data_IF_552910351184
#
_entry.id   IF_552910351184
#
_cell.length_a   1.000
_cell.length_b   1.000
_cell.length_c   1.000
_cell.angle_alpha   90.00
_cell.angle_beta   90.00
_cell.angle_gamma   90.00
#
_symmetry.space_group_name_H-M   'P 1'
#
loop_
_entity.id
_entity.type
_entity.pdbx_description
1 polymer ?
#
# COMPACT_ATOMS: atom_id res chain seq x y z
N UNK A 1 -9.98 18.99 -17.36
CA UNK A 1 -9.42 17.87 -16.50
C UNK A 1 -8.67 18.10 -15.13
N UNK A 2 -10.21 17.62 -14.33
CA UNK A 2 -9.64 17.92 -13.06
C UNK A 2 -9.12 16.60 -11.91
N UNK A 3 -7.93 17.12 -12.40
CA UNK A 3 -6.80 16.61 -11.41
C UNK A 3 -7.03 16.38 -9.65
N UNK A 4 -8.42 16.71 -9.59
CA UNK A 4 -8.59 16.97 -7.57
C UNK A 4 -9.28 15.74 -7.57
N UNK A 5 -9.55 14.87 -8.03
CA UNK A 5 -10.28 13.68 -7.88
C UNK A 5 -9.20 12.47 -7.27
N UNK A 6 -8.05 12.66 -7.96
CA UNK A 6 -6.69 11.57 -7.91
C UNK A 6 -5.91 11.58 -6.41
N UNK A 7 -6.19 12.87 -5.55
CA UNK A 7 -5.01 13.47 -4.50
C UNK A 7 -5.81 12.73 -3.20
N UNK A 8 -6.16 11.89 -3.02
CA UNK A 8 -6.66 11.14 -1.77
C UNK A 8 -6.59 9.31 -2.11
N UNK A 9 -5.89 8.93 -3.04
CA UNK A 9 -5.99 7.48 -3.57
C UNK A 9 -4.58 6.90 -2.83
N UNK A 10 -3.58 7.79 -2.67
CA UNK A 10 -2.64 6.64 -2.01
C UNK A 10 -2.75 6.72 -0.48
N UNK A 11 -3.51 7.76 -0.01
CA UNK A 11 -3.62 7.36 1.41
C UNK A 11 -4.75 6.22 2.39
N UNK A 12 -5.97 5.85 0.85
CA UNK A 12 -6.77 5.01 0.87
C UNK A 12 -6.20 3.51 1.15
N UNK A 13 -5.34 3.08 0.16
CA UNK A 13 -4.48 1.83 0.38
C UNK A 13 -3.29 1.74 0.92
N UNK A 14 -2.98 2.49 1.67
CA UNK A 14 -1.76 2.70 2.47
C UNK A 14 -2.48 2.02 4.17
N UNK A 15 -3.54 2.66 4.29
CA UNK A 15 -4.68 2.49 5.55
C UNK A 15 -5.18 0.93 5.50
N UNK A 16 -5.67 0.40 4.58
CA UNK A 16 -6.32 -0.49 4.33
C UNK A 16 -5.26 -1.76 4.35
N UNK A 17 -3.96 -1.40 4.44
CA UNK A 17 -2.73 -2.46 4.61
C UNK A 17 -2.45 -2.16 6.45
N UNK A 18 -2.33 -1.22 6.79
CA UNK A 18 -1.90 -1.26 8.27
C UNK A 18 -3.61 -1.45 9.12
N UNK A 19 -4.46 -1.64 8.56
CA UNK A 19 -5.87 -1.77 9.43
C UNK A 19 -6.86 -2.41 8.91
N UNK A 20 -6.48 -3.72 8.02
CA UNK A 20 -7.47 -4.52 7.77
C UNK A 20 -8.88 -4.24 7.17
N UNK A 21 -9.02 -2.68 6.96
CA UNK A 21 -10.54 -2.60 6.54
C UNK A 21 -10.46 -1.54 5.44
N UNK A 22 -11.38 -1.81 4.92
CA UNK A 22 -12.18 -1.18 3.33
C UNK A 22 -12.43 0.54 4.09
N UNK A 23 -11.54 1.24 2.91
CA UNK A 23 -11.80 2.52 3.10
C UNK A 23 -12.23 3.09 2.32
N UNK A 24 -13.02 4.18 2.18
CA UNK A 24 -13.32 5.15 0.76
C UNK A 24 -12.21 6.24 0.72
N UNK A 25 -12.45 6.97 -0.29
CA UNK A 25 -11.21 8.10 -0.70
C UNK A 25 -11.71 9.50 0.40
N UNK A 26 -12.82 9.56 0.96
CA UNK A 26 -12.91 10.79 1.84
C UNK A 26 -11.73 11.36 2.44
N UNK A 27 -11.29 12.16 2.62
CA UNK A 27 -10.84 13.04 3.52
C UNK A 27 -11.06 13.29 5.04
N UNK A 28 -12.43 12.68 4.99
CA UNK A 28 -12.86 13.03 6.39
C UNK A 28 -12.88 11.29 7.12
N UNK A 29 -12.51 10.33 6.03
CA UNK A 29 -12.56 9.17 6.77
C UNK A 29 -10.90 9.14 7.54
N UNK A 30 -10.05 9.76 7.00
CA UNK A 30 -8.58 10.17 7.47
C UNK A 30 -8.61 11.25 8.74
N UNK A 31 -9.57 12.19 9.02
CA UNK A 31 -9.32 12.90 10.17
C UNK A 31 -10.01 11.86 11.14
N UNK A 32 -11.55 11.33 10.72
CA UNK A 32 -12.24 10.34 11.93
C UNK A 32 -11.79 8.85 12.63
N UNK A 33 -10.20 8.63 11.72
CA UNK A 33 -9.60 8.04 12.10
C UNK A 33 -8.04 8.01 13.33
N UNK A 34 -8.06 9.16 13.37
CA UNK A 34 -7.25 9.72 14.90
C UNK A 34 -7.83 9.74 16.05
N UNK A 35 -8.64 9.84 16.24
CA UNK A 35 -9.66 9.55 17.58
C UNK A 35 -10.54 8.44 17.67
N UNK A 36 -10.69 7.56 16.62
CA UNK A 36 -11.18 6.27 17.05
C UNK A 36 -9.96 5.16 17.34
N UNK A 37 -10.58 4.55 18.32
CA UNK A 37 -9.93 3.26 19.37
C UNK A 37 -9.11 2.39 18.10
N UNK A 38 -8.02 1.91 17.84
CA UNK A 38 -7.97 0.65 16.67
C UNK A 38 -7.08 0.15 16.98
N UNK A 39 -7.63 -0.95 18.06
CA UNK A 39 -6.54 -1.79 18.73
C UNK A 39 -5.89 -2.92 18.03
N UNK A 40 -6.70 -3.35 16.52
CA UNK A 40 -6.46 -4.04 15.34
C UNK A 40 -5.34 -3.31 14.40
N UNK A 41 -4.98 -2.39 14.33
CA UNK A 41 -3.64 -1.74 13.67
C UNK A 41 -2.42 -2.27 14.00
N UNK A 42 -1.86 -2.53 12.64
CA UNK A 42 -0.60 -3.01 13.01
C UNK A 42 0.10 -2.77 14.16
N UNK A 43 1.05 -1.28 14.57
CA UNK A 43 1.25 -1.25 15.46
C UNK A 43 0.99 -1.57 16.94
N UNK A 44 -0.27 -1.34 16.74
CA UNK A 44 -0.84 -1.52 17.94
C UNK A 44 -0.98 -2.95 18.99
N UNK A 45 -1.38 -3.54 17.42
CA UNK A 45 -1.54 -5.52 17.54
C UNK A 45 0.60 -5.76 18.43
N UNK A 46 1.24 -5.69 17.49
CA UNK A 46 3.09 -5.56 17.55
C UNK A 46 3.01 -4.71 19.52
N UNK A 47 2.80 -4.02 19.21
CA UNK A 47 3.95 -3.06 20.59
C UNK A 47 3.55 -4.44 21.52
N UNK A 48 2.12 -4.43 22.09
CA UNK A 48 2.20 -5.34 23.56
C UNK A 48 3.12 -6.49 23.37
N UNK A 49 3.52 -7.10 22.01
CA UNK A 49 4.38 -8.42 22.29
C UNK A 49 5.63 -7.94 22.08
N UNK A 50 5.73 -6.62 22.08
CA UNK A 50 7.25 -6.25 22.50
C UNK A 50 7.80 -5.07 21.24
N UNK A 51 7.52 -5.19 19.94
CA UNK A 51 8.14 -4.65 19.10
C UNK A 51 8.04 -3.22 19.01
N UNK A 52 9.11 -2.75 18.70
CA UNK A 52 9.49 -1.26 18.31
C UNK A 52 8.52 -0.63 17.27
N UNK A 53 7.11 -0.21 17.09
CA UNK A 53 6.65 0.07 15.54
C UNK A 53 7.21 1.84 15.68
N UNK A 54 7.90 1.75 14.75
CA UNK A 54 8.54 3.41 13.85
C UNK A 54 7.79 3.58 12.60
N UNK A 55 7.63 4.53 11.98
CA UNK A 55 7.09 4.93 10.92
C UNK A 55 7.32 6.38 10.30
N UNK A 56 8.25 5.74 9.55
CA UNK A 56 8.80 7.01 8.39
C UNK A 56 8.16 7.88 7.09
N UNK A 57 8.60 9.01 6.91
CA UNK A 57 8.26 9.44 5.57
C UNK A 57 9.29 10.59 5.07
N UNK A 58 9.36 10.72 3.75
CA UNK A 58 10.30 11.90 3.54
C UNK A 58 9.89 13.40 3.02
N UNK A 59 8.30 13.22 3.27
CA UNK A 59 7.42 14.17 3.15
C UNK A 59 7.16 15.21 4.20
N UNK A 60 6.32 15.98 4.60
CA UNK A 60 5.45 17.01 5.11
C UNK A 60 5.30 15.83 6.36
N UNK A 61 5.33 16.71 7.98
CA UNK A 61 4.52 15.55 9.22
C UNK A 61 3.54 15.84 9.47
N UNK A 62 2.80 16.85 9.10
CA UNK A 62 1.83 17.09 9.19
C UNK A 62 0.86 17.15 8.09
N UNK A 63 0.95 16.64 6.48
CA UNK A 63 0.02 16.03 5.85
C UNK A 63 -0.77 15.19 5.61
N UNK A 64 -1.82 15.75 5.68
CA UNK A 64 -3.25 14.44 5.95
C UNK A 64 -3.25 14.21 7.34
N UNK A 65 -2.93 14.78 8.33
CA UNK A 65 -2.98 14.44 9.84
C UNK A 65 -2.25 13.39 10.20
N UNK A 66 -0.85 12.96 9.56
CA UNK A 66 -0.30 11.69 9.55
C UNK A 66 0.49 11.46 11.61
N UNK A 67 0.64 12.96 11.65
CA UNK A 67 1.51 13.46 13.50
C UNK A 67 0.24 12.60 13.88
N UNK A 68 -1.05 12.54 13.95
CA UNK A 68 -1.97 12.28 14.73
C UNK A 68 -2.46 10.45 14.38
N UNK A 69 -2.89 10.71 13.01
CA UNK A 69 -3.31 9.18 12.58
C UNK A 69 -2.49 7.97 12.56
N UNK A 70 -0.96 8.09 12.37
CA UNK A 70 0.28 6.95 12.24
C UNK A 70 0.66 6.60 14.21
N UNK A 71 0.41 7.46 15.12
CA UNK A 71 0.48 7.33 16.50
C UNK A 71 -0.91 7.25 17.08
N UNK A 72 -1.92 7.14 16.77
CA UNK A 72 -3.44 5.93 16.41
C UNK A 72 -3.40 4.93 16.45
N UNK A 73 -2.15 4.54 15.68
CA UNK A 73 -2.41 3.09 14.85
C UNK A 73 -1.29 2.37 15.66
N UNK A 74 -0.61 3.43 16.57
CA UNK A 74 0.45 2.50 17.32
C UNK A 74 1.97 2.70 16.90
N UNK A 75 2.29 3.70 16.07
CA UNK A 75 3.67 4.17 15.78
C UNK A 75 3.84 5.37 15.92
N UNK A 76 5.25 5.28 16.28
CA UNK A 76 6.10 6.35 16.65
C UNK A 76 6.33 6.99 15.01
N UNK A 77 5.81 8.14 14.66
CA UNK A 77 5.93 8.69 13.08
C UNK A 77 6.88 9.75 13.26
N UNK A 78 7.60 9.41 12.34
CA UNK A 78 9.05 10.48 12.12
C UNK A 78 8.77 10.87 10.96
N UNK A 79 9.31 12.41 10.47
CA UNK A 79 9.38 12.87 8.81
C UNK A 79 10.01 13.64 8.02
N UNK A 80 10.47 14.21 7.18
CA UNK A 80 10.72 15.45 7.06
C UNK A 80 11.20 16.57 8.41
N UNK A 81 12.41 17.07 8.57
CA UNK A 81 12.57 18.01 9.64
C UNK A 81 11.64 17.80 10.88
N UNK A 82 11.04 16.65 11.19
CA UNK A 82 10.36 16.28 12.49
C UNK A 82 10.97 14.90 12.74
N UNK A 83 12.40 14.53 13.41
CA UNK A 83 13.04 13.28 13.59
C UNK A 83 13.57 12.80 12.58
N UNK A 84 13.51 13.10 11.35
CA UNK A 84 14.46 12.50 10.26
C UNK A 84 15.44 13.95 10.11
N UNK A 85 16.89 13.89 9.95
CA UNK A 85 17.55 14.86 9.09
C UNK A 85 17.76 13.90 7.92
N UNK A 86 17.40 14.60 6.08
CA UNK A 86 17.53 14.45 5.54
C UNK A 86 18.84 14.80 4.62
N UNK A 87 19.61 14.28 3.64
CA UNK A 87 21.10 15.31 3.49
C UNK A 87 20.30 16.38 2.40
N UNK A 88 19.77 15.73 1.60
CA UNK A 88 18.93 16.50 0.92
C UNK A 88 17.02 17.23 1.06
N UNK A 89 17.38 17.61 2.11
CA UNK A 89 15.49 18.20 2.28
C UNK A 89 14.87 18.89 1.57
N UNK A 90 15.61 19.53 0.19
CA UNK A 90 15.18 20.49 -0.60
C UNK A 90 14.83 19.84 -1.49
N UNK A 91 14.84 18.63 -2.46
CA UNK A 91 14.39 17.68 -3.38
C UNK A 91 12.89 17.95 -3.47
N UNK A 92 12.29 17.81 -4.67
CA UNK A 92 11.10 17.23 -5.35
C UNK A 92 10.71 16.21 -5.76
N UNK A 93 10.23 14.88 -5.53
CA UNK A 93 10.24 14.63 -3.99
C UNK A 93 11.86 14.29 -3.47
N UNK A 94 11.12 14.27 -2.26
CA UNK A 94 12.85 13.82 -1.44
C UNK A 94 13.18 12.21 -2.30
N UNK A 95 14.49 12.18 -1.57
CA UNK A 95 15.22 10.82 -2.41
C UNK A 95 14.54 9.69 -0.61
N UNK A 96 14.10 8.22 -1.14
CA UNK A 96 13.81 7.61 -0.28
C UNK A 96 15.09 6.34 -0.06
N UNK A 97 16.53 6.69 -0.90
CA UNK A 97 17.58 5.84 -0.50
C UNK A 97 17.90 7.10 0.51
N UNK A 98 17.93 8.36 0.69
CA UNK A 98 18.54 9.39 1.34
C UNK A 98 17.34 8.81 3.03
N UNK A 99 15.98 8.75 2.74
CA UNK A 99 15.25 8.13 3.92
C UNK A 99 15.68 7.35 4.71
N UNK A 100 16.14 6.27 4.07
CA UNK A 100 16.20 4.57 4.30
C UNK A 100 17.87 5.04 5.15
N UNK A 101 18.92 5.80 4.68
CA UNK A 101 20.01 5.76 5.49
C UNK A 101 20.07 6.59 6.46
N UNK A 102 19.52 7.67 6.31
CA UNK A 102 19.15 8.48 7.78
C UNK A 102 18.20 7.92 8.82
N UNK A 103 17.82 6.90 8.86
CA UNK A 103 16.76 5.97 9.68
C UNK A 103 16.85 4.78 9.98
N UNK A 104 17.83 3.95 9.33
CA UNK A 104 17.98 2.70 9.46
C UNK A 104 18.64 2.21 10.94
N UNK A 105 19.67 2.99 11.10
CA UNK A 105 20.35 2.98 12.58
C UNK A 105 19.24 3.11 13.48
N UNK A 106 18.50 3.99 13.59
CA UNK A 106 17.02 4.08 14.39
C UNK A 106 16.75 2.87 15.32
N UNK A 107 16.57 1.90 14.15
CA UNK A 107 16.04 0.62 14.76
C UNK A 107 16.65 -0.48 14.96
N UNK A 108 17.88 -0.38 14.03
CA UNK A 108 18.57 -1.72 14.16
C UNK A 108 19.07 -2.03 16.01
N UNK A 109 19.14 -3.20 16.19
CA UNK A 109 19.61 -3.07 17.63
C UNK A 109 18.68 -2.77 18.83
N UNK A 110 17.71 -2.76 17.93
CA UNK A 110 16.01 -2.70 18.96
C UNK A 110 15.10 -3.78 18.60
N UNK A 111 15.57 -4.83 18.60
CA UNK A 111 14.60 -5.81 17.72
C UNK A 111 13.83 -6.58 18.90
N UNK A 112 12.41 -6.82 19.13
CA UNK A 112 11.95 -6.54 17.41
C UNK A 112 11.34 -5.39 17.57
N UNK A 113 11.09 -5.21 16.57
CA UNK A 113 11.15 -3.56 15.64
C UNK A 113 9.77 -3.91 14.37
N UNK A 114 8.41 -3.66 13.89
CA UNK A 114 7.81 -3.03 13.09
C UNK A 114 8.06 -1.72 12.28
N UNK A 115 8.76 -1.96 11.31
CA UNK A 115 9.21 -0.54 10.63
C UNK A 115 8.27 -0.17 9.27
N UNK A 116 7.72 0.88 9.29
CA UNK A 116 6.39 1.31 7.87
C UNK A 116 7.63 2.52 7.48
N UNK A 117 7.64 2.21 6.44
CA UNK A 117 8.31 3.41 5.58
C UNK A 117 7.32 3.74 4.62
N UNK A 118 7.10 4.87 4.09
CA UNK A 118 6.44 5.32 3.51
C UNK A 118 6.98 6.23 2.28
N UNK A 119 7.40 5.32 1.51
CA UNK A 119 7.98 5.93 0.18
C UNK A 119 7.48 7.18 -0.39
N UNK A 120 8.16 8.22 -1.57
CA UNK A 120 7.87 9.52 -1.91
C UNK A 120 8.71 9.71 -3.12
N UNK A 121 10.00 9.17 -3.45
CA UNK A 121 10.42 9.51 -4.32
C UNK A 121 10.13 9.05 -6.11
N UNK A 122 9.28 7.77 -6.11
CA UNK A 122 8.33 7.44 -7.06
C UNK A 122 7.12 8.16 -7.29
N UNK A 123 6.38 9.65 -6.73
CA UNK A 123 5.42 10.33 -6.87
C UNK A 123 5.97 10.95 -8.08
N UNK A 124 4.20 11.93 -8.43
CA UNK A 124 4.55 12.81 -9.54
C UNK A 124 4.55 14.18 -9.19
N UNK A 125 5.43 14.68 -10.52
CA UNK A 125 5.13 14.36 -12.05
C UNK A 125 5.67 13.70 -12.21
N UNK A 126 6.03 13.29 -13.34
CA UNK A 126 6.81 12.59 -14.13
C UNK A 126 7.32 13.18 -15.27
N UNK A 127 7.97 14.13 -14.88
CA UNK A 127 9.05 14.68 -15.89
C UNK A 127 10.78 14.62 -15.78
N UNK A 128 11.31 15.15 -16.37
CA UNK A 128 12.83 15.38 -16.64
C UNK A 128 13.13 16.66 -16.60
N UNK A 129 13.76 17.76 -15.64
CA UNK A 129 13.97 18.93 -15.71
C UNK A 129 12.64 19.51 -14.54
N UNK A 130 12.75 20.44 -14.48
CA UNK A 130 11.94 21.55 -13.25
C UNK A 130 10.84 20.76 -12.72
N UNK A 131 10.51 20.20 -11.48
CA UNK A 131 9.86 19.78 -10.73
C UNK A 131 9.49 18.19 -10.28
N UNK A 132 10.65 17.60 -10.88
CA UNK A 132 10.95 16.20 -10.03
C UNK A 132 12.53 15.77 -10.59
N UNK A 133 13.21 16.28 -8.95
CA UNK A 133 14.76 16.04 -9.33
C UNK A 133 15.20 14.87 -9.09
N UNK A 134 14.57 13.62 -8.53
CA UNK A 134 14.30 12.12 -8.72
C UNK A 134 14.48 11.71 -10.35
N UNK A 135 13.30 11.98 -10.78
CA UNK A 135 13.31 11.76 -12.56
C UNK A 135 14.41 11.93 -13.21
N UNK A 136 14.89 13.56 -12.99
CA UNK A 136 16.29 14.03 -13.53
C UNK A 136 17.61 13.56 -12.55
N UNK A 137 17.47 13.11 -12.03
CA UNK A 137 19.08 12.26 -11.79
C UNK A 137 19.21 11.19 -11.63
N UNK A 138 18.51 9.99 -12.15
CA UNK A 138 18.24 8.68 -13.24
C UNK A 138 18.22 8.93 -14.74
N UNK A 139 17.95 9.91 -15.28
CA UNK A 139 17.52 10.51 -16.84
C UNK A 139 18.80 9.85 -17.55
N UNK A 140 19.71 9.71 -17.29
CA UNK A 140 20.91 8.48 -18.19
C UNK A 140 20.59 7.47 -18.14
N UNK A 141 20.03 6.43 -17.26
CA UNK A 141 20.14 5.04 -16.59
C UNK A 141 19.19 4.75 -18.23
N UNK A 142 17.62 5.37 -18.33
CA UNK A 142 16.66 5.45 -18.96
C UNK A 142 16.48 5.87 -20.40
N UNK A 143 17.46 7.09 -20.85
CA UNK A 143 17.40 7.56 -21.95
C UNK A 143 17.69 6.61 -23.13
N UNK A 144 17.69 5.27 -23.55
CA UNK A 144 17.68 4.37 -24.22
C UNK A 144 16.69 3.50 -24.16
N UNK A 145 15.76 3.62 -23.38
CA UNK A 145 14.46 2.52 -23.14
C UNK A 145 13.55 3.53 -24.18
N UNK A 146 13.40 2.58 -25.66
CA UNK A 146 13.01 3.57 -26.68
C UNK A 146 11.94 2.72 -26.93
N UNK A 147 11.06 2.06 -26.43
CA UNK A 147 9.74 1.29 -26.27
C UNK A 147 8.60 2.20 -25.55
N UNK A 148 9.12 2.90 -24.79
CA UNK A 148 8.50 3.48 -23.66
C UNK A 148 8.18 5.33 -24.03
N UNK A 149 7.26 5.68 -23.61
CA UNK A 149 6.65 7.01 -23.57
C UNK A 149 7.76 7.69 -22.83
N UNK A 150 7.82 9.38 -22.69
CA UNK A 150 8.74 9.95 -22.40
C UNK A 150 8.62 10.04 -20.45
N UNK A 151 7.12 10.39 -20.22
CA UNK A 151 6.57 10.27 -18.96
C UNK A 151 6.79 8.85 -18.77
N UNK A 152 6.63 7.91 -18.89
CA UNK A 152 6.61 6.70 -18.73
C UNK A 152 8.05 6.46 -18.32
N UNK A 153 9.21 6.78 -19.21
CA UNK A 153 10.63 6.46 -18.82
C UNK A 153 11.07 7.86 -17.38
N UNK A 154 10.39 8.40 -17.24
CA UNK A 154 10.71 9.75 -15.96
C UNK A 154 10.06 8.91 -15.25
N UNK A 155 9.53 8.15 -15.25
CA UNK A 155 8.46 7.17 -13.95
C UNK A 155 9.13 5.87 -13.54
N UNK A 156 9.91 5.24 -14.36
CA UNK A 156 10.82 4.26 -14.45
C UNK A 156 12.15 4.86 -13.39
N UNK A 157 12.63 5.72 -14.12
CA UNK A 157 13.64 6.79 -13.81
C UNK A 157 13.62 7.17 -11.78
N UNK A 158 12.03 7.33 -11.64
CA UNK A 158 12.06 7.85 -10.29
C UNK A 158 11.98 6.16 -9.07
N UNK A 159 11.47 5.41 -10.29
CA UNK A 159 11.61 3.91 -9.50
C UNK A 159 12.97 3.52 -8.95
N UNK A 160 13.80 4.05 -9.43
CA UNK A 160 15.36 3.66 -9.32
C UNK A 160 16.06 3.95 -8.00
N UNK A 161 15.32 4.94 -7.16
CA UNK A 161 15.80 5.72 -6.14
C UNK A 161 15.19 5.13 -4.92
N UNK A 162 14.24 4.22 -4.82
CA UNK A 162 13.27 3.07 -3.77
C UNK A 162 14.27 2.00 -4.18
N UNK A 163 14.52 1.48 -5.63
CA UNK A 163 15.41 -0.06 -5.61
C UNK A 163 16.39 0.31 -5.16
N UNK A 164 17.22 1.16 -5.04
CA UNK A 164 18.61 2.03 -4.43
C UNK A 164 18.10 2.22 -3.06
N UNK A 165 17.17 2.24 -2.33
CA UNK A 165 16.86 1.73 -0.85
C UNK A 165 16.81 0.91 -0.38
N UNK A 166 15.87 0.10 -1.11
CA UNK A 166 16.11 -1.46 -0.79
C UNK A 166 17.07 -2.25 -0.57
N UNK A 167 17.60 -2.20 -1.72
CA UNK A 167 19.36 -2.21 -1.68
C UNK A 167 19.88 -2.19 -0.69
N UNK A 168 20.16 -0.99 -0.04
CA UNK A 168 20.46 0.09 0.52
C UNK A 168 20.06 -0.73 2.09
N UNK A 169 18.95 -0.81 2.22
CA UNK A 169 17.94 -1.31 3.45
C UNK A 169 18.45 -3.17 3.42
N UNK A 170 18.46 -3.66 2.49
CA UNK A 170 18.78 -5.41 2.97
C UNK A 170 20.38 -5.45 3.15
N UNK A 171 21.32 -4.50 2.48
CA UNK A 171 22.83 -4.44 2.98
C UNK A 171 22.79 -4.20 4.89
N UNK A 172 21.83 -3.08 5.21
CA UNK A 172 22.42 -2.76 6.38
C UNK A 172 22.19 -3.84 7.14
N UNK A 173 21.01 -3.98 7.11
CA UNK A 173 20.25 -5.58 7.54
C UNK A 173 21.70 -6.90 7.75
N UNK A 174 21.82 -7.16 6.54
CA UNK A 174 22.76 -8.32 7.02
C UNK A 174 24.23 -7.94 7.25
N UNK A 175 24.44 -6.56 7.39
CA UNK A 175 25.91 -6.15 7.80
C UNK A 175 25.79 -6.01 9.65
N UNK A 176 24.15 -5.88 9.85
CA UNK A 176 23.82 -6.36 11.01
C UNK A 176 23.72 -7.48 11.90
N UNK A 177 23.50 -8.28 10.99
CA UNK A 177 23.44 -10.20 11.00
C UNK A 177 21.95 -10.11 11.56
N UNK A 178 21.18 -9.67 10.97
CA UNK A 178 19.51 -9.87 11.44
C UNK A 178 18.71 -9.63 10.17
N UNK A 179 19.35 -9.59 8.87
CA UNK A 179 18.55 -10.08 7.61
C UNK A 179 18.04 -11.53 7.57
N UNK A 180 18.20 -12.14 7.85
CA UNK A 180 17.42 -13.62 7.96
C UNK A 180 16.58 -13.78 9.01
N UNK A 181 16.33 -12.75 10.22
CA UNK A 181 15.40 -12.93 10.91
C UNK A 181 14.33 -11.88 10.55
N UNK A 182 14.61 -11.13 9.69
CA UNK A 182 13.50 -9.88 8.69
C UNK A 182 12.58 -10.19 7.60
N UNK A 183 11.26 -10.12 7.89
CA UNK A 183 10.26 -9.86 6.68
C UNK A 183 10.46 -8.57 6.18
N UNK A 184 10.71 -8.64 4.93
CA UNK A 184 10.58 -7.26 4.09
C UNK A 184 9.21 -7.12 3.30
N UNK A 185 8.14 -6.61 3.47
CA UNK A 185 7.08 -6.52 2.50
C UNK A 185 6.91 -5.16 1.73
N UNK A 186 6.67 -5.07 0.50
CA UNK A 186 6.42 -4.40 -0.21
C UNK A 186 4.86 -3.98 -0.98
N UNK A 187 4.56 -3.38 -0.77
CA UNK A 187 3.10 -2.91 -1.55
C UNK A 187 2.94 -1.79 -2.71
N UNK A 188 2.26 -1.75 -3.46
CA UNK A 188 1.64 -0.27 -3.68
C UNK A 188 0.72 0.44 -3.19
N UNK A 189 0.36 1.69 -3.03
CA UNK A 189 -0.67 2.48 -2.42
C UNK A 189 -1.28 3.03 -3.09
N UNK A 190 -1.29 3.05 -5.07
CA UNK A 190 -1.94 3.36 -6.01
C UNK A 190 -0.86 3.20 -7.47
N UNK A 191 -1.91 3.13 -8.28
CA UNK A 191 -1.39 3.59 -9.29
C UNK A 191 -0.84 5.12 -9.75
N UNK A 192 0.05 5.04 -10.97
CA UNK A 192 0.85 5.76 -11.30
C UNK A 192 0.14 7.09 -12.14
N UNK A 193 -1.05 7.51 -11.11
CA UNK A 193 -2.24 8.64 -12.02
C UNK A 193 -1.69 9.59 -12.50
N UNK A 194 -0.25 10.14 -12.35
CA UNK A 194 0.30 11.18 -12.77
C UNK A 194 0.32 10.91 -14.53
N UNK A 195 0.55 9.85 -14.82
CA UNK A 195 0.43 9.15 -16.33
C UNK A 195 -0.72 8.70 -16.64
N UNK A 196 -0.58 9.47 -18.31
CA UNK A 196 -1.76 9.20 -18.78
C UNK A 196 -1.91 7.67 -19.34
N UNK A 197 -2.98 6.94 -19.91
CA UNK A 197 -3.13 5.76 -20.07
C UNK A 197 -2.77 4.82 -21.04
N UNK A 198 -2.14 5.51 -22.09
CA UNK A 198 -0.74 5.10 -23.09
C UNK A 198 0.52 5.46 -22.51
N UNK A 199 0.97 6.02 -21.41
CA UNK A 199 1.82 6.36 -21.10
C UNK A 199 1.95 4.87 -20.31
N UNK A 200 1.14 4.24 -19.32
CA UNK A 200 0.63 2.57 -18.73
C UNK A 200 1.22 1.81 -19.40
N UNK A 201 0.61 1.89 -20.43
CA UNK A 201 0.07 0.54 -21.50
C UNK A 201 1.67 0.42 -22.25
N UNK A 202 2.48 1.38 -22.17
CA UNK A 202 3.63 1.32 -23.02
C UNK A 202 4.26 0.68 -21.61
N UNK A 203 4.46 0.71 -20.13
CA UNK A 203 5.27 0.04 -19.44
C UNK A 203 4.76 -1.32 -19.03
N UNK A 204 3.15 -1.63 -19.30
CA UNK A 204 2.48 -2.86 -19.14
C UNK A 204 2.33 -3.91 -20.26
N UNK A 205 3.16 -3.06 -22.05
CA UNK A 205 3.12 -3.81 -22.91
C UNK A 205 1.96 -4.37 -23.71
N UNK A 206 0.94 -4.38 -22.84
CA UNK A 206 -0.46 -4.29 -23.60
C UNK A 206 -1.60 -3.36 -23.41
N UNK A 207 -2.96 -3.66 -23.78
CA UNK A 207 -3.89 -2.65 -23.75
C UNK A 207 -4.29 -3.09 -22.68
N UNK A 208 -4.83 -1.91 -21.83
CA UNK A 208 -5.51 -1.99 -20.73
C UNK A 208 -6.91 -1.59 -19.90
N UNK A 209 -7.90 -2.40 -19.66
CA UNK A 209 -9.19 -2.11 -18.71
C UNK A 209 -9.00 -0.86 -17.70
N UNK A 210 -9.20 0.36 -18.16
CA UNK A 210 -9.34 1.70 -17.00
C UNK A 210 -10.27 1.15 -15.80
N UNK A 211 -11.33 0.36 -16.32
CA UNK A 211 -11.82 0.31 -14.81
C UNK A 211 -11.67 -1.24 -14.07
N UNK A 212 -10.40 -2.08 -14.17
CA UNK A 212 -9.85 -2.57 -13.72
C UNK A 212 -8.62 -3.17 -13.47
N UNK A 213 -7.65 -2.86 -14.67
CA UNK A 213 -6.33 -3.16 -14.79
C UNK A 213 -5.42 -2.48 -14.19
N UNK A 214 -5.86 -0.76 -14.12
CA UNK A 214 -5.11 0.27 -13.69
C UNK A 214 -4.56 0.12 -11.97
N UNK A 215 -5.72 -0.40 -11.29
CA UNK A 215 -5.30 -0.52 -9.82
C UNK A 215 -4.64 -2.21 -9.55
N UNK A 216 -4.00 -2.65 -10.59
CA UNK A 216 -3.14 -3.81 -10.21
C UNK A 216 -2.17 -3.63 -9.50
N UNK A 217 -1.41 -4.32 -8.62
CA UNK A 217 -0.53 -4.04 -8.29
C UNK A 217 0.14 -5.39 -7.85
N UNK A 218 1.40 -5.28 -7.35
CA UNK A 218 2.07 -6.68 -7.11
C UNK A 218 2.67 -6.37 -5.43
N UNK A 219 2.13 -7.22 -4.56
CA UNK A 219 2.66 -7.57 -3.26
C UNK A 219 3.78 -8.30 -3.46
N UNK A 220 4.84 -7.83 -2.70
CA UNK A 220 5.76 -8.87 -2.73
C UNK A 220 6.53 -8.85 -0.28
N UNK A 221 6.10 -10.67 -0.14
CA UNK A 221 6.93 -10.73 0.98
C UNK A 221 8.56 -11.38 0.57
N UNK A 222 9.12 -10.82 1.54
CA UNK A 222 10.12 -11.44 1.20
C UNK A 222 11.44 -11.60 2.62
N UNK A 223 11.91 -12.78 2.81
CA UNK A 223 13.03 -12.72 3.45
C UNK A 223 14.22 -13.42 2.71
N UNK A 224 15.26 -13.32 3.53
CA UNK A 224 16.72 -14.35 3.29
C UNK A 224 16.28 -15.65 3.04
N UNK A 225 15.44 -15.97 4.14
CA UNK A 225 15.60 -17.93 3.87
C UNK A 225 14.96 -18.62 2.78
N UNK A 226 14.09 -17.46 2.54
CA UNK A 226 13.16 -18.40 1.15
C UNK A 226 14.27 -18.75 -0.22
N UNK A 227 14.25 -20.00 -0.03
CA UNK A 227 14.86 -21.08 -0.97
C UNK A 227 14.21 -20.79 -2.64
N UNK A 228 12.73 -20.30 -2.80
CA UNK A 228 12.05 -20.42 -4.18
C UNK A 228 11.15 -19.21 -4.38
N UNK A 229 10.91 -18.66 -4.75
CA UNK A 229 9.83 -17.98 -5.05
C UNK A 229 8.27 -18.65 -4.74
N UNK A 230 7.28 -18.24 -4.24
CA UNK A 230 5.75 -18.81 -4.08
C UNK A 230 5.00 -17.92 -4.32
N UNK A 231 4.00 -17.94 -5.65
CA UNK A 231 3.14 -17.14 -6.33
C UNK A 231 2.06 -17.25 -6.02
N UNK A 232 1.56 -16.74 -5.76
CA UNK A 232 0.22 -16.63 -5.36
C UNK A 232 -1.02 -16.13 -6.43
N UNK A 233 -1.21 -16.48 -7.16
CA UNK A 233 -2.25 -16.20 -7.97
C UNK A 233 -3.63 -16.16 -7.58
N UNK A 234 -3.93 -15.23 -6.79
CA UNK A 234 -5.57 -14.70 -6.22
C UNK A 234 -5.94 -13.54 -6.26
N UNK A 235 -7.24 -13.35 -6.37
CA UNK A 235 -7.45 -11.88 -6.11
C UNK A 235 -7.40 -11.43 -4.66
N UNK A 236 -6.66 -10.22 -4.60
CA UNK A 236 -6.34 -9.95 -3.54
C UNK A 236 -6.20 -8.03 -3.28
N UNK A 237 -6.24 -7.75 -1.49
CA UNK A 237 -6.38 -6.07 -2.28
C UNK A 237 -5.43 -5.70 -0.85
N UNK A 238 -5.46 -4.66 -0.74
CA UNK A 238 -4.38 -4.16 0.26
C UNK A 238 -5.00 -4.14 1.86
N UNK A 239 -6.50 -4.45 1.64
CA UNK A 239 -7.00 -4.69 3.55
C UNK A 239 -6.46 -6.27 3.57
N UNK A 240 -6.12 -6.89 2.63
CA UNK A 240 -5.93 -8.70 3.24
C UNK A 240 -4.23 -8.85 3.71
N UNK A 241 -3.57 -7.87 3.43
CA UNK A 241 -2.21 -8.29 3.63
C UNK A 241 -2.04 -7.69 5.78
N UNK A 242 -3.16 -7.34 6.36
CA UNK A 242 -2.37 -7.23 7.20
C UNK A 242 -3.16 -8.38 8.49
N UNK A 243 -4.43 -9.04 8.15
CA UNK A 243 -4.43 -10.42 8.54
C UNK A 243 -3.55 -11.56 7.86
N UNK A 244 -2.84 -11.52 6.73
CA UNK A 244 -1.87 -12.31 6.10
C UNK A 244 -0.53 -12.28 6.81
N UNK A 245 -0.19 -11.23 7.45
CA UNK A 245 1.14 -10.70 8.14
C UNK A 245 0.99 -11.63 9.78
N UNK A 246 -0.55 -11.04 10.23
CA UNK A 246 -0.97 -11.34 11.38
C UNK A 246 -0.78 -12.78 11.69
N UNK A 247 -1.43 -13.69 10.51
CA UNK A 247 -1.25 -15.10 10.98
C UNK A 247 0.27 -15.74 9.97
N UNK A 248 0.82 -15.38 9.49
CA UNK A 248 2.27 -15.33 9.11
C UNK A 248 3.32 -15.40 10.33
N UNK A 249 3.39 -14.49 10.75
CA UNK A 249 3.59 -14.32 12.50
C UNK A 249 3.18 -15.05 13.70
N UNK A 250 2.19 -15.74 12.86
CA UNK A 250 1.62 -16.30 14.36
C UNK A 250 0.78 -15.79 15.51
N UNK A 251 0.17 -14.45 15.25
CA UNK A 251 -0.24 -13.41 15.98
C UNK A 251 -1.61 -13.94 16.29
N UNK A 252 -2.40 -14.40 17.44
CA UNK A 252 -3.63 -14.50 17.71
C UNK A 252 -4.52 -12.91 17.64
N UNK A 253 -5.84 -13.18 16.42
CA UNK A 253 -6.43 -11.95 16.14
C UNK A 253 -8.19 -12.59 15.97
N UNK A 254 -9.15 -11.91 15.84
CA UNK A 254 -9.75 -12.18 15.43
C UNK A 254 -10.51 -12.00 14.29
N UNK A 255 -10.28 -12.83 13.73
CA UNK A 255 -10.72 -12.43 12.05
C UNK A 255 -11.52 -11.81 11.44
N UNK A 256 -12.92 -11.74 12.15
CA UNK A 256 -13.96 -11.12 11.90
C UNK A 256 -14.43 -10.07 11.80
N UNK A 257 -13.25 -9.30 13.00
CA UNK A 257 -12.77 -7.66 13.00
C UNK A 257 -12.35 -7.28 12.25
N UNK A 258 -11.70 -7.75 11.29
CA UNK A 258 -11.15 -7.19 9.89
C UNK A 258 -11.97 -7.64 8.66
N UNK A 259 -12.05 -6.61 7.53
CA UNK A 259 -12.54 -6.69 6.28
C UNK A 259 -11.58 -7.52 5.64
N UNK A 260 -10.61 -7.40 5.73
CA UNK A 260 -9.69 -8.32 4.69
C UNK A 260 -9.33 -9.98 5.80
N UNK A 261 -8.67 -10.57 4.22
CA UNK A 261 -8.90 -12.13 4.60
C UNK A 261 -7.34 -12.36 4.48
N UNK A 262 -7.16 -13.63 5.08
CA UNK A 262 -5.49 -14.26 4.60
C UNK A 262 -5.10 -14.28 3.41
N UNK A 263 -4.25 -13.91 2.44
CA UNK A 263 -4.08 -13.92 0.56
C UNK A 263 -3.81 -15.91 1.02
N UNK A 264 -3.23 -16.26 1.92
CA UNK A 264 -2.33 -17.82 1.80
C UNK A 264 -4.36 -18.38 2.24
N UNK A 265 -5.09 -18.30 2.84
CA UNK A 265 -6.46 -19.63 2.80
C UNK A 265 -6.96 -19.67 1.80
N UNK A 266 -7.73 -20.94 2.01
CA UNK A 266 -7.82 -22.14 0.66
C UNK A 266 -9.75 -21.25 0.80
N UNK A 267 -10.11 -20.13 0.23
CA UNK A 267 -11.73 -19.33 0.33
C UNK A 267 -11.96 -19.00 -1.17
N UNK A 268 -12.76 -18.51 -1.20
CA UNK A 268 -13.61 -17.91 -2.60
C UNK A 268 -12.65 -16.32 -2.61
N UNK A 269 -11.88 -16.25 -3.28
CA UNK A 269 -11.01 -15.09 -3.53
C UNK A 269 -11.88 -13.85 -4.36
N UNK A 270 -11.56 -12.77 -3.92
CA UNK A 270 -12.19 -11.11 -4.96
C UNK A 270 -11.65 -10.20 -4.61
N UNK A 271 -11.06 -9.63 -5.63
CA UNK A 271 -11.03 -7.63 -5.20
C UNK A 271 -12.11 -6.91 -5.24
N UNK A 272 -12.25 -6.00 -4.76
CA UNK A 272 -13.57 -4.92 -4.09
C UNK A 272 -12.70 -3.68 -4.97
N UNK A 273 -14.19 -3.01 -5.87
CA UNK A 273 -13.24 -1.58 -6.14
C UNK A 273 -14.60 -0.91 -5.10
N UNK A 274 -14.20 0.54 -5.02
CA UNK A 274 -14.71 1.53 -4.11
C UNK A 274 -15.93 2.32 -4.66
N UNK A 275 -16.42 1.46 -6.00
CA UNK A 275 -17.48 1.98 -6.91
C UNK A 275 -18.01 0.43 -6.76
N UNK A 276 -17.89 -0.69 -5.74
CA UNK A 276 -18.64 -1.90 -5.73
C UNK A 276 -18.50 -2.65 -6.95
N UNK A 277 -17.53 -1.98 -7.81
CA UNK A 277 -17.32 -3.03 -9.09
C UNK A 277 -16.39 -4.37 -8.05
N UNK A 278 -16.13 -5.53 -9.06
CA UNK A 278 -15.27 -6.49 -8.40
C UNK A 278 -14.50 -7.26 -9.48
N UNK A 279 -13.91 -8.18 -9.40
CA UNK A 279 -13.15 -9.47 -10.03
C UNK A 279 -12.99 -10.76 -8.95
N UNK A 280 -13.35 -11.78 -10.01
CA UNK A 280 -13.45 -13.06 -8.90
C UNK A 280 -12.94 -14.16 -9.61
N UNK A 281 -12.79 -15.47 -9.10
CA UNK A 281 -12.68 -16.69 -10.65
C UNK A 281 -14.02 -16.51 -11.39
N UNK A 282 -15.18 -16.59 -10.71
CA UNK A 282 -16.27 -16.00 -11.85
C UNK A 282 -16.39 -15.53 -12.69
N UNK A 283 -15.31 -14.32 -12.65
CA UNK A 283 -15.52 -13.19 -13.37
C UNK A 283 -15.51 -11.75 -13.03
N UNK A 284 -15.74 -10.69 -13.64
CA UNK A 284 -15.64 -9.05 -13.28
C UNK A 284 -16.83 -8.60 -13.51
N UNK A 285 -17.38 -7.75 -12.66
CA UNK A 285 -18.23 -7.09 -12.28
C UNK A 285 -17.97 -5.29 -12.32
N UNK A 286 -18.73 -4.79 -13.44
CA UNK A 286 -18.23 -3.61 -13.33
C UNK A 286 -19.79 -2.74 -12.93
N UNK A 287 -19.72 -2.19 -11.37
CA UNK A 287 -21.15 -1.64 -11.44
C UNK A 287 -21.40 -0.42 -11.53
N UNK A 288 -20.37 0.42 -12.84
CA UNK A 288 -20.84 1.91 -13.25
C UNK A 288 -21.43 1.43 -14.97
N UNK A 289 -21.46 0.08 -15.09
CA UNK A 289 -22.79 -0.20 -16.34
C UNK A 289 -23.34 -1.47 -16.23
N UNK A 290 -23.33 -1.76 -15.12
CA UNK A 290 -23.98 -2.82 -14.67
C UNK A 290 -23.87 -4.18 -15.34
N UNK A 291 -22.75 -4.53 -16.16
CA UNK A 291 -22.17 -5.59 -16.99
C UNK A 291 -21.51 -6.92 -16.06
N UNK A 292 -22.01 -7.81 -16.11
CA UNK A 292 -20.77 -9.30 -15.70
C UNK A 292 -20.29 -9.88 -16.57
N UNK A 293 -18.97 -9.52 -16.76
CA UNK A 293 -18.29 -10.67 -17.67
C UNK A 293 -17.22 -11.56 -17.03
N UNK A 294 -17.83 -12.96 -17.75
CA UNK A 294 -17.10 -13.89 -17.06
C UNK A 294 -15.74 -14.63 -17.35
N UNK A 295 -15.28 -14.89 -16.15
CA UNK A 295 -14.25 -15.20 -16.85
C UNK A 295 -13.95 -16.39 -17.77
N UNK A 296 -12.87 -16.05 -18.90
CA UNK A 296 -12.33 -18.04 -19.61
C UNK A 296 -12.54 -18.99 -19.01
N UNK A 297 -13.21 -19.60 -19.01
CA UNK A 297 -12.96 -21.12 -18.82
C UNK A 297 -13.51 -21.67 -17.55
N UNK A 298 -14.50 -20.43 -16.68
CA UNK A 298 -15.08 -20.34 -15.19
C UNK A 298 -16.26 -20.83 -15.43
N UNK A 299 -16.67 -21.86 -14.38
CA UNK A 299 -17.53 -22.42 -14.11
C UNK A 299 -18.81 -21.36 -14.11
N UNK A 300 -20.32 -21.77 -14.36
CA UNK A 300 -21.58 -20.26 -14.17
C UNK A 300 -21.73 -20.29 -12.72
N UNK A 301 -21.23 -19.02 -12.64
CA UNK A 301 -22.02 -18.34 -10.88
C UNK A 301 -23.32 -18.56 -10.56
N UNK A 302 -23.46 -19.14 -9.24
CA UNK A 302 -24.62 -19.31 -8.78
C UNK A 302 -25.69 -18.38 -8.94
N UNK A 303 -27.17 -18.71 -9.17
CA UNK A 303 -28.09 -17.95 -8.95
C UNK A 303 -28.16 -16.45 -7.99
N UNK A 304 -28.02 -15.15 -8.33
CA UNK A 304 -28.00 -14.18 -7.53
C UNK A 304 -26.42 -13.46 -7.26
N UNK A 305 -25.18 -14.39 -7.42
CA UNK A 305 -24.35 -14.63 -7.26
C UNK A 305 -23.95 -12.98 -7.35
N UNK A 306 -23.73 -11.90 -8.67
CA UNK A 306 -23.39 -10.47 -8.34
C UNK A 306 -24.56 -10.00 -7.54
N UNK A 307 -25.26 -9.81 -7.06
CA UNK A 307 -26.19 -9.01 -6.43
C UNK A 307 -25.77 -9.56 -4.93
N UNK A 308 -25.30 -10.91 -4.53
CA UNK A 308 -24.77 -10.92 -3.22
C UNK A 308 -23.09 -10.57 -3.08
N UNK A 309 -22.52 -10.61 -4.01
CA UNK A 309 -21.47 -9.92 -3.59
C UNK A 309 -21.42 -8.47 -3.63
N UNK A 310 -21.96 -7.96 -4.02
CA UNK A 310 -22.28 -6.50 -4.07
C UNK A 310 -22.95 -6.00 -2.72
N UNK A 311 -23.83 -6.90 -2.72
CA UNK A 311 -23.71 -6.55 -1.14
C UNK A 311 -22.98 -6.90 -0.26
N UNK A 312 -22.39 -7.82 0.27
CA UNK A 312 -21.32 -8.29 0.90
C UNK A 312 -20.27 -7.09 0.71
N UNK A 313 -19.76 -6.31 -0.66
CA UNK A 313 -18.83 -5.45 -0.77
C UNK A 313 -19.39 -4.18 0.33
N UNK A 314 -20.57 -3.78 -0.32
CA UNK A 314 -21.74 -2.84 0.43
C UNK A 314 -21.35 -2.95 2.18
N UNK A 315 -21.14 -3.84 2.60
CA UNK A 315 -21.44 -4.66 3.96
C UNK A 315 -20.01 -3.97 4.59
N UNK A 316 -18.75 -4.70 3.88
CA UNK A 316 -17.73 -4.37 4.26
C UNK A 316 -17.23 -3.17 4.32
N UNK A 317 -17.53 -1.85 3.59
CA UNK A 317 -17.29 -0.96 3.51
C UNK A 317 -18.46 0.15 4.31
N UNK A 318 -19.49 -0.67 4.56
CA UNK A 318 -20.22 -0.05 5.97
C UNK A 318 -19.87 -0.24 7.17
N UNK A 319 -19.31 -1.37 7.30
CA UNK A 319 -18.75 -1.96 8.93
C UNK A 319 -17.42 -1.02 9.28
N UNK A 320 -16.53 -1.24 8.19
CA UNK A 320 -15.61 -0.13 8.31
C UNK A 320 -16.11 1.04 8.42
N UNK A 321 -16.56 2.06 7.74
CA UNK A 321 -17.15 2.79 8.04
C UNK A 321 -17.42 3.36 9.76
N UNK A 322 -18.37 2.18 10.07
CA UNK A 322 -18.73 2.64 11.69
C UNK A 322 -17.90 2.33 12.59
N UNK A 323 -17.21 1.77 12.59
CA UNK A 323 -15.68 1.08 13.26
C UNK A 323 -15.12 2.53 13.26
N UNK A 324 -14.32 2.95 12.42
CA UNK A 324 -13.80 4.53 12.04
C UNK A 324 -14.37 5.73 12.77
N UNK A 325 -16.03 5.66 11.88
CA UNK A 325 -16.77 7.13 12.58
C UNK A 325 -17.24 6.92 13.86
N UNK A 326 -17.68 5.98 14.05
CA UNK A 326 -18.39 5.52 15.58
C UNK A 326 -17.67 5.21 16.63
N UNK A 327 -16.53 5.53 15.85
CA UNK A 327 -15.61 4.55 17.46
C UNK A 327 -16.17 3.13 17.96
N UNK A 328 -16.53 2.27 16.86
CA UNK A 328 -17.10 0.95 17.22
C UNK A 328 -16.15 0.00 18.44
N UNK A 329 -15.09 -0.05 18.26
CA UNK A 329 -14.18 -0.67 18.60
C UNK A 329 -13.96 -0.34 20.02
N UNK A 330 -13.77 1.48 20.19
CA UNK A 330 -13.28 1.66 21.61
C UNK A 330 -15.16 1.87 22.36
N UNK A 331 -16.01 1.51 21.68
CA UNK A 331 -17.66 1.42 22.13
C UNK A 331 -17.18 -0.15 23.00
N UNK A 332 -16.97 -0.84 22.23
CA UNK A 332 -17.47 -2.45 22.44
C UNK A 332 -16.08 -3.50 23.37
N UNK A 333 -14.73 -2.79 23.11
CA UNK A 333 -13.78 -3.36 24.02
C UNK A 333 -12.87 -2.38 24.85
N UNK A 334 -12.99 -1.04 24.55
CA UNK A 334 -12.77 0.49 25.54
C UNK A 334 -13.07 0.55 26.79
#
# INVERSE_FOLDING_TARGET
RDRSVSRGLGDVYKRQTLTGLMQNSSKQYMLASKGSYMPYAMGNVLNPLGYTSIAYHGGQYTYYSRNETLPNLGYEFRANTRGIELDEPWLLPTSDLDLVRNTVDDYIGREPFNIYIMSISGHMDYVFGGGHDICSRYKDAVQDLTGYTRPAQAYIASQMDLDLAVEYLIDSLDEAGILDDTVIVISADHYPYGLDLEDIESIAGKELDPAFDLEHSTLILWCSEMEEPVYVDKYCESSDILPTLLNLFGVEFDSRLLMGRDILWEGQDFAAFRNYSFISDYGRYNASTGVFTPAEGAPEPPEGYVQDMVDEIRQMYAYSKTIVYDNYYGKVFG
#
